data_IF_380853138148
#
_entry.id   IF_380853138148
#
_cell.length_a   1.000
_cell.length_b   1.000
_cell.length_c   1.000
_cell.angle_alpha   90.00
_cell.angle_beta   90.00
_cell.angle_gamma   90.00
#
_symmetry.space_group_name_H-M   'P 1'
#
loop_
_entity.id
_entity.type
_entity.pdbx_description
1 polymer ?
#
# COMPACT_ATOMS: atom_id res chain seq x y z
N UNK A 1 -86.20 -16.21 12.02
CA UNK A 1 -87.35 -15.73 11.23
C UNK A 1 -87.38 -14.80 11.53
N UNK A 2 -88.34 -13.72 10.56
CA UNK A 2 -88.08 -13.98 9.46
C UNK A 2 -87.64 -13.03 8.00
N UNK A 3 -87.22 -13.46 7.08
CA UNK A 3 -88.25 -12.90 5.94
C UNK A 3 -87.86 -11.91 4.98
N UNK A 4 -87.17 -11.70 3.85
CA UNK A 4 -87.34 -11.16 2.60
C UNK A 4 -87.70 -10.05 2.48
N UNK A 5 -87.16 -8.90 1.20
CA UNK A 5 -88.06 -8.50 0.50
C UNK A 5 -86.82 -8.28 -0.65
N UNK A 6 -86.75 -8.94 -2.15
CA UNK A 6 -86.12 -8.54 -3.23
C UNK A 6 -86.77 -6.99 -3.84
N UNK A 7 -85.62 -6.12 -4.25
CA UNK A 7 -86.25 -5.17 -5.09
C UNK A 7 -85.17 -4.88 -6.31
N UNK A 8 -85.42 -6.02 -7.95
CA UNK A 8 -84.34 -5.36 -9.14
C UNK A 8 -84.91 -3.62 -9.03
N UNK A 9 -84.04 -2.88 -9.48
CA UNK A 9 -83.78 -2.53 -10.48
C UNK A 9 -82.84 -2.05 -11.46
N UNK A 10 -82.95 -1.71 -12.73
CA UNK A 10 -82.52 -2.06 -14.29
C UNK A 10 -81.27 -1.33 -13.94
N UNK A 11 -80.09 -2.17 -15.07
CA UNK A 11 -79.04 -1.76 -15.56
C UNK A 11 -79.32 -0.77 -16.56
N UNK A 12 -78.32 -0.14 -16.73
CA UNK A 12 -77.96 1.53 -17.29
C UNK A 12 -76.28 1.07 -17.59
N UNK A 13 -75.93 1.15 -18.81
CA UNK A 13 -74.76 1.12 -19.42
C UNK A 13 -74.42 1.90 -19.90
N UNK A 14 -73.55 2.61 -19.21
CA UNK A 14 -72.16 3.79 -19.83
C UNK A 14 -70.99 3.59 -20.45
N UNK A 15 -70.78 3.15 -21.40
CA UNK A 15 -69.36 2.86 -21.99
C UNK A 15 -68.47 3.91 -21.47
N UNK A 16 -67.77 4.37 -20.99
CA UNK A 16 -66.55 5.03 -21.09
C UNK A 16 -65.33 4.05 -21.26
N UNK A 17 -64.77 4.77 -22.15
CA UNK A 17 -63.75 4.27 -22.87
C UNK A 17 -62.27 4.72 -21.97
N UNK A 18 -62.18 4.46 -20.97
CA UNK A 18 -60.70 4.66 -20.67
C UNK A 18 -59.52 4.33 -21.40
N UNK A 19 -58.94 5.60 -21.92
CA UNK A 19 -57.48 5.58 -22.11
C UNK A 19 -56.52 5.47 -21.42
N UNK A 20 -55.96 4.19 -21.11
CA UNK A 20 -54.62 3.77 -19.96
C UNK A 20 -53.79 4.54 -21.24
N UNK A 21 -52.91 5.37 -20.78
CA UNK A 21 -51.57 6.32 -20.97
C UNK A 21 -50.75 5.13 -20.04
N UNK A 22 -49.93 4.39 -21.13
CA UNK A 22 -49.15 4.26 -20.52
C UNK A 22 -47.90 4.78 -20.54
N UNK A 23 -47.36 5.39 -19.45
CA UNK A 23 -45.94 6.38 -19.53
C UNK A 23 -44.98 5.07 -19.43
N UNK A 24 -44.77 4.77 -19.97
CA UNK A 24 -43.26 4.09 -20.55
C UNK A 24 -42.20 4.94 -19.54
N UNK A 25 -41.96 4.69 -18.19
CA UNK A 25 -40.71 5.19 -17.77
C UNK A 25 -39.43 4.71 -18.21
N UNK A 26 -38.78 5.49 -19.43
CA UNK A 26 -37.52 5.00 -19.45
C UNK A 26 -36.35 5.44 -18.20
N UNK A 27 -36.29 4.41 -17.71
CA UNK A 27 -35.74 4.92 -16.51
C UNK A 27 -34.16 4.58 -17.38
N UNK A 28 -33.85 6.15 -17.20
CA UNK A 28 -32.41 6.15 -17.68
C UNK A 28 -31.22 5.79 -16.72
N UNK A 29 -31.07 4.15 -16.49
CA UNK A 29 -29.68 3.71 -15.66
C UNK A 29 -28.50 4.95 -15.83
N UNK A 30 -28.61 5.85 -15.03
CA UNK A 30 -27.34 6.44 -15.24
C UNK A 30 -25.67 5.37 -15.25
N UNK A 31 -25.76 4.62 -16.28
CA UNK A 31 -24.12 3.72 -15.91
C UNK A 31 -23.21 5.19 -15.71
N UNK A 32 -23.31 4.83 -14.36
CA UNK A 32 -21.86 5.26 -14.11
C UNK A 32 -19.94 4.84 -14.31
N UNK A 33 -20.25 5.55 -15.58
CA UNK A 33 -19.30 5.24 -16.36
C UNK A 33 -17.68 5.53 -15.22
N UNK A 34 -16.76 4.20 -15.19
CA UNK A 34 -15.60 3.95 -14.37
C UNK A 34 -15.07 5.24 -14.99
N UNK A 35 -14.64 6.30 -13.83
CA UNK A 35 -13.36 7.07 -14.31
C UNK A 35 -12.64 6.47 -15.30
N UNK A 36 -12.40 7.20 -16.83
CA UNK A 36 -11.84 6.67 -17.99
C UNK A 36 -9.97 6.68 -16.75
N UNK A 37 -9.48 5.78 -17.08
CA UNK A 37 -8.07 4.94 -16.21
C UNK A 37 -7.23 5.94 -16.93
N UNK A 38 -5.91 5.87 -16.72
CA UNK A 38 -4.62 6.46 -17.18
C UNK A 38 -4.54 5.93 -18.41
N UNK A 39 -4.18 6.48 -19.48
CA UNK A 39 -3.67 6.48 -21.09
C UNK A 39 -1.82 5.89 -20.92
N UNK A 40 -1.51 5.67 -19.95
CA UNK A 40 -0.04 4.64 -19.89
C UNK A 40 -0.19 3.80 -18.37
N UNK A 41 0.78 2.60 -18.67
CA UNK A 41 0.76 1.78 -17.81
C UNK A 41 1.15 2.29 -16.44
N UNK A 42 0.23 1.65 -15.23
CA UNK A 42 0.82 2.20 -14.47
C UNK A 42 1.79 1.38 -12.99
N UNK A 43 2.95 1.51 -12.38
CA UNK A 43 3.29 0.74 -11.54
C UNK A 43 3.13 0.67 -9.60
N UNK A 44 2.33 -0.38 -9.31
CA UNK A 44 1.77 -0.29 -8.08
C UNK A 44 3.46 -0.91 -7.54
N UNK A 45 4.51 0.22 -6.97
CA UNK A 45 5.47 -0.35 -6.41
C UNK A 45 5.68 -0.89 -4.72
N UNK A 46 4.60 -1.12 -4.53
CA UNK A 46 4.29 -2.29 -3.12
C UNK A 46 3.21 -3.11 -2.97
N UNK A 47 3.38 -4.26 -3.54
CA UNK A 47 2.72 -5.44 -3.16
C UNK A 47 2.99 -6.85 -2.86
N UNK A 48 2.07 -7.58 -1.95
CA UNK A 48 2.53 -8.83 -1.54
C UNK A 48 1.57 -9.82 -2.29
N UNK A 49 2.41 -10.27 -2.95
CA UNK A 49 1.23 -11.42 -3.93
C UNK A 49 2.32 -12.82 -4.01
N UNK A 50 1.60 -14.14 -3.18
CA UNK A 50 1.84 -14.80 -3.15
C UNK A 50 1.16 -16.15 -3.33
N UNK A 51 0.43 -15.98 -4.36
CA UNK A 51 -0.24 -17.19 -4.93
C UNK A 51 -0.14 -16.73 -6.55
N UNK A 52 0.28 -17.91 -7.15
CA UNK A 52 -0.27 -17.38 -8.70
C UNK A 52 -1.40 -17.90 -9.00
N UNK A 53 -1.87 -17.30 -10.16
CA UNK A 53 -3.52 -17.17 -10.22
C UNK A 53 -4.05 -16.42 -11.62
N UNK A 54 -3.84 -17.48 -13.24
CA UNK A 54 -4.03 -16.76 -14.04
C UNK A 54 -5.59 -15.77 -13.85
N UNK A 55 -6.24 -15.78 -13.10
CA UNK A 55 -6.98 -14.44 -12.84
C UNK A 55 -7.02 -13.12 -12.13
N UNK A 56 -5.61 -13.22 -11.38
CA UNK A 56 -4.72 -11.77 -11.08
C UNK A 56 -3.70 -11.38 -12.01
N UNK A 57 -3.54 -12.43 -12.88
CA UNK A 57 -2.57 -11.66 -14.30
C UNK A 57 -3.31 -10.69 -15.05
N UNK A 58 -4.67 -11.52 -15.64
CA UNK A 58 -5.59 -10.61 -16.43
C UNK A 58 -6.07 -9.68 -15.67
N UNK A 59 -6.43 -9.43 -14.43
CA UNK A 59 -6.76 -8.33 -13.56
C UNK A 59 -5.76 -7.23 -13.89
N UNK A 60 -4.41 -7.30 -13.47
CA UNK A 60 -2.99 -6.52 -13.75
C UNK A 60 -3.10 -6.21 -15.13
N UNK A 61 -3.56 -7.43 -16.22
CA UNK A 61 -3.73 -6.62 -17.67
C UNK A 61 -4.63 -5.49 -17.92
N UNK A 62 -5.86 -6.25 -17.46
CA UNK A 62 -7.16 -5.20 -17.79
C UNK A 62 -6.84 -3.75 -16.81
N UNK A 63 -6.61 -3.75 -16.11
CA UNK A 63 -6.29 -2.37 -15.20
C UNK A 63 -4.62 -1.95 -15.47
N UNK A 64 -4.41 -2.69 -16.69
CA UNK A 64 -2.86 -1.76 -17.31
C UNK A 64 -1.78 -1.60 -15.85
N UNK A 65 -1.74 -2.34 -15.08
CA UNK A 65 -0.76 -2.13 -14.18
C UNK A 65 0.36 -3.23 -13.73
N UNK A 66 1.61 -2.64 -13.73
CA UNK A 66 2.84 -3.89 -12.90
C UNK A 66 2.51 -3.34 -11.73
N UNK A 67 3.58 -4.80 -10.95
CA UNK A 67 3.79 -4.39 -9.52
C UNK A 67 5.41 -4.67 -9.27
N UNK A 68 5.50 -4.26 -8.19
CA UNK A 68 6.80 -4.95 -7.31
C UNK A 68 6.40 -5.76 -5.88
N UNK A 69 6.54 -6.98 -6.56
CA UNK A 69 6.39 -8.09 -5.65
C UNK A 69 7.32 -8.25 -4.23
N UNK A 70 6.86 -7.45 -2.88
CA UNK A 70 7.60 -7.11 -2.01
C UNK A 70 7.75 -8.68 -1.23
N UNK A 71 8.74 -9.40 -0.74
CA UNK A 71 8.88 -10.07 0.37
C UNK A 71 9.31 -9.41 1.80
N UNK A 72 8.92 -9.62 2.82
CA UNK A 72 9.16 -9.37 3.91
C UNK A 72 9.21 -10.60 5.00
N UNK A 73 9.93 -10.40 6.25
CA UNK A 73 9.73 -11.14 7.10
C UNK A 73 9.12 -10.85 7.99
N UNK A 74 8.46 -11.24 8.68
CA UNK A 74 7.26 -10.87 9.85
C UNK A 74 6.99 -12.52 10.99
N UNK A 75 7.54 -12.18 11.66
CA UNK A 75 7.38 -13.58 12.88
C UNK A 75 6.20 -13.60 13.40
N UNK A 76 5.05 -12.04 13.19
CA UNK A 76 3.42 -12.08 14.07
C UNK A 76 2.58 -12.84 12.54
N UNK A 77 2.96 -12.36 11.33
CA UNK A 77 2.14 -12.82 10.56
C UNK A 77 2.10 -14.16 9.54
N UNK A 78 1.11 -14.99 9.49
CA UNK A 78 1.17 -15.92 8.77
C UNK A 78 1.59 -15.95 6.94
N UNK A 79 2.54 -16.01 6.17
CA UNK A 79 3.03 -16.55 5.39
C UNK A 79 4.41 -15.05 5.21
N UNK A 80 4.15 -14.66 6.15
CA UNK A 80 5.56 -13.85 6.26
C UNK A 80 6.71 -14.56 7.35
N UNK A 81 6.81 -15.82 7.65
CA UNK A 81 7.58 -15.79 8.76
C UNK A 81 9.28 -16.50 8.63
N UNK A 82 9.24 -16.54 7.18
CA UNK A 82 10.16 -17.16 6.59
C UNK A 82 9.95 -16.37 4.88
N UNK A 83 11.39 -16.42 4.63
CA UNK A 83 12.10 -15.36 3.31
C UNK A 83 11.86 -16.23 2.02
N UNK A 84 12.94 -17.57 2.64
CA UNK A 84 12.71 -18.55 1.01
C UNK A 84 11.48 -19.04 0.69
N UNK A 85 10.33 -19.20 1.37
CA UNK A 85 9.15 -19.58 0.50
C UNK A 85 8.33 -18.64 -0.17
N UNK A 86 8.72 -17.33 0.10
CA UNK A 86 8.45 -16.07 -0.32
C UNK A 86 8.81 -15.72 -1.19
N UNK A 87 10.36 -16.03 -1.23
CA UNK A 87 11.07 -16.00 -2.76
C UNK A 87 11.29 -16.64 -3.64
N UNK A 88 11.07 -18.09 -3.76
CA UNK A 88 10.58 -19.19 -4.08
C UNK A 88 9.45 -18.59 -5.25
N UNK A 89 8.47 -18.26 -4.41
CA UNK A 89 7.53 -17.77 -4.98
C UNK A 89 6.96 -16.88 -5.76
N UNK A 90 7.61 -15.31 -5.60
CA UNK A 90 7.92 -14.63 -6.14
C UNK A 90 8.57 -14.41 -7.61
N UNK A 91 9.95 -15.15 -7.83
CA UNK A 91 10.42 -16.06 -8.64
C UNK A 91 9.53 -16.35 -9.34
N UNK A 92 8.73 -17.31 -9.29
CA UNK A 92 7.38 -18.15 -9.70
C UNK A 92 6.36 -17.27 -10.16
N UNK A 93 5.84 -16.27 -9.72
CA UNK A 93 5.09 -15.12 -10.18
C UNK A 93 5.80 -13.85 -11.23
N UNK A 94 7.06 -13.65 -11.64
CA UNK A 94 8.26 -13.06 -12.15
C UNK A 94 7.82 -13.46 -13.57
N UNK A 95 7.99 -14.87 -13.28
CA UNK A 95 8.12 -15.68 -14.83
C UNK A 95 7.26 -15.91 -15.59
N UNK A 96 6.01 -16.18 -14.56
CA UNK A 96 4.72 -16.31 -15.04
C UNK A 96 4.14 -14.88 -15.57
N UNK A 97 4.14 -13.85 -15.32
CA UNK A 97 3.51 -12.94 -15.26
C UNK A 97 4.50 -11.69 -16.62
N UNK A 98 4.85 -12.38 -17.57
CA UNK A 98 5.31 -11.86 -18.75
C UNK A 98 5.77 -9.98 -18.94
N UNK A 99 6.20 -9.79 -17.44
CA UNK A 99 6.90 -8.80 -17.14
C UNK A 99 6.32 -8.04 -16.92
N UNK A 100 4.97 -7.72 -16.06
CA UNK A 100 3.92 -7.39 -15.28
C UNK A 100 4.33 -7.60 -13.57
N UNK A 101 5.33 -8.40 -13.27
CA UNK A 101 6.34 -8.06 -12.05
C UNK A 101 7.43 -8.08 -12.08
N UNK A 102 8.03 -7.49 -10.99
CA UNK A 102 9.56 -7.35 -10.70
C UNK A 102 9.28 -7.85 -9.18
N UNK A 103 10.58 -8.24 -8.24
CA UNK A 103 10.37 -8.68 -7.21
C UNK A 103 11.59 -7.75 -6.19
N UNK A 104 11.08 -7.88 -4.89
CA UNK A 104 12.12 -7.56 -3.98
C UNK A 104 12.18 -8.11 -3.06
N UNK A 105 13.82 -8.50 -2.90
CA UNK A 105 14.10 -9.51 -1.81
C UNK A 105 14.03 -8.89 -0.38
N UNK A 106 14.60 -10.13 0.76
CA UNK A 106 14.23 -9.52 2.11
C UNK A 106 15.75 -9.88 2.80
N UNK A 107 15.94 -10.12 4.15
CA UNK A 107 16.62 -10.92 4.63
C UNK A 107 15.97 -11.04 6.44
N UNK A 108 16.20 -12.13 6.79
CA UNK A 108 15.68 -12.26 8.36
C UNK A 108 17.33 -11.43 9.19
N UNK A 109 16.70 -10.54 9.70
CA UNK A 109 17.93 -9.93 10.74
C UNK A 109 17.81 -10.59 12.18
N UNK A 110 17.16 -11.71 12.21
CA UNK A 110 17.82 -12.10 13.67
C UNK A 110 19.12 -12.92 13.63
N UNK A 111 19.44 -13.08 15.00
CA UNK A 111 21.17 -13.35 15.22
C UNK A 111 22.02 -12.70 14.49
N UNK A 112 21.48 -11.33 14.30
CA UNK A 112 22.65 -10.49 13.54
C UNK A 112 23.54 -9.90 14.67
N UNK A 113 23.83 -10.58 16.09
CA UNK A 113 25.08 -10.39 16.40
C UNK A 113 26.08 -11.72 16.18
N UNK A 114 25.73 -12.43 15.72
CA UNK A 114 26.45 -13.83 14.75
C UNK A 114 27.84 -13.50 14.52
N UNK A 115 28.85 -13.67 14.87
CA UNK A 115 29.93 -13.78 13.69
C UNK A 115 29.46 -14.21 12.23
N UNK A 116 29.73 -13.53 10.93
CA UNK A 116 29.46 -13.48 9.69
C UNK A 116 28.21 -13.02 9.43
N UNK A 117 27.25 -12.54 10.57
CA UNK A 117 25.98 -12.19 9.79
C UNK A 117 25.83 -11.13 8.42
N UNK A 118 26.35 -10.31 8.46
CA UNK A 118 26.83 -9.42 7.25
C UNK A 118 27.28 -10.16 5.95
N UNK A 119 28.07 -11.26 6.01
CA UNK A 119 28.45 -11.76 4.79
C UNK A 119 27.55 -12.83 4.73
N UNK A 120 26.86 -13.53 5.41
CA UNK A 120 25.56 -14.26 5.03
C UNK A 120 24.62 -13.85 4.56
N UNK A 121 24.56 -12.64 4.95
CA UNK A 121 23.11 -11.87 4.07
C UNK A 121 23.87 -11.40 3.08
N UNK A 122 24.58 -10.96 2.66
CA UNK A 122 25.33 -10.24 1.36
C UNK A 122 25.41 -11.47 0.85
N UNK A 123 25.98 -12.78 0.82
CA UNK A 123 25.67 -13.94 0.22
C UNK A 123 24.29 -14.14 -0.60
N UNK A 124 23.60 -13.96 0.43
CA UNK A 124 22.01 -14.23 0.46
C UNK A 124 21.22 -13.40 -0.74
N UNK A 125 21.54 -12.12 -0.51
CA UNK A 125 21.31 -11.08 -1.23
C UNK A 125 22.07 -10.98 -2.64
N UNK A 126 23.10 -11.67 -2.79
CA UNK A 126 23.74 -11.49 -4.08
C UNK A 126 23.23 -12.61 -4.81
N UNK A 127 22.78 -14.18 -4.31
CA UNK A 127 22.16 -14.72 -5.07
C UNK A 127 20.57 -14.39 -5.86
N UNK A 128 20.02 -13.39 -4.78
CA UNK A 128 18.66 -13.17 -5.32
C UNK A 128 18.80 -11.95 -6.18
N UNK A 129 19.83 -10.99 -6.02
CA UNK A 129 19.99 -10.24 -7.61
C UNK A 129 20.42 -11.35 -8.87
N UNK A 130 21.11 -12.42 -8.54
CA UNK A 130 21.30 -12.95 -10.12
C UNK A 130 19.68 -13.45 -10.00
N UNK A 131 19.01 -14.21 -9.06
CA UNK A 131 17.52 -14.32 -9.65
C UNK A 131 16.63 -12.91 -10.27
N UNK A 132 17.10 -12.04 -10.38
CA UNK A 132 17.00 -10.83 -10.76
C UNK A 132 16.01 -10.29 -9.58
N UNK A 133 16.16 -10.48 -8.16
CA UNK A 133 15.72 -8.85 -7.28
C UNK A 133 16.29 -7.60 -7.54
N UNK A 134 14.86 -6.84 -7.91
CA UNK A 134 15.45 -5.37 -8.15
C UNK A 134 15.88 -4.36 -7.03
N UNK A 135 15.12 -4.44 -5.38
CA UNK A 135 15.08 -4.09 -4.09
C UNK A 135 15.48 -5.15 -3.46
N UNK A 136 15.68 -4.46 -2.45
CA UNK A 136 16.21 -5.24 -1.04
C UNK A 136 14.68 -4.79 0.12
N UNK A 137 14.31 -5.19 1.06
CA UNK A 137 13.04 -4.88 1.98
C UNK A 137 13.98 -5.32 3.21
N UNK A 138 13.73 -3.97 4.65
CA UNK A 138 13.91 -4.06 5.56
C UNK A 138 12.39 -4.05 6.35
N UNK A 139 12.35 -4.56 7.52
CA UNK A 139 11.25 -4.41 8.09
C UNK A 139 11.15 -3.87 9.60
N UNK A 140 10.04 -3.38 10.24
CA UNK A 140 9.67 -2.88 11.91
C UNK A 140 9.82 -3.32 12.53
N UNK A 141 10.36 -4.84 12.37
CA UNK A 141 11.25 -5.39 13.50
C UNK A 141 12.17 -4.71 14.33
N UNK A 142 13.04 -4.06 12.91
CA UNK A 142 14.22 -3.10 13.40
C UNK A 142 13.46 -1.68 14.09
N UNK A 143 14.43 -2.01 14.95
CA UNK A 143 13.80 -0.40 16.04
C UNK A 143 12.00 -0.68 17.16
N UNK A 144 11.55 -1.85 17.19
CA UNK A 144 10.67 -2.19 17.15
C UNK A 144 10.07 -3.32 18.02
N UNK A 145 10.72 -4.22 18.11
CA UNK A 145 11.30 -5.62 18.48
C UNK A 145 12.51 -6.35 18.87
N UNK A 146 13.11 -6.52 18.24
CA UNK A 146 14.13 -7.23 18.09
C UNK A 146 15.83 -6.09 19.09
N UNK A 147 15.90 -6.91 20.00
CA UNK A 147 17.19 -6.86 21.17
C UNK A 147 18.19 -7.28 20.76
N UNK A 148 19.39 -7.01 21.37
CA UNK A 148 20.58 -7.75 21.81
C UNK A 148 21.01 -7.92 23.14
N UNK A 149 22.03 -9.21 23.13
CA UNK A 149 21.71 -9.84 24.47
C UNK A 149 22.22 -9.09 25.68
N UNK A 150 22.17 -7.38 25.23
CA UNK A 150 22.54 -6.59 26.64
C UNK A 150 21.01 -5.77 26.64
N UNK A 151 20.04 -5.83 26.11
CA UNK A 151 18.83 -5.94 25.88
C UNK A 151 18.01 -4.33 25.16
N UNK A 152 19.57 -3.89 24.38
CA UNK A 152 19.33 -2.62 23.68
C UNK A 152 18.81 -3.51 22.43
N UNK A 153 17.65 -2.18 22.21
CA UNK A 153 17.06 -2.54 20.46
C UNK A 153 17.82 -2.14 19.40
N UNK A 154 17.69 -3.30 18.48
CA UNK A 154 18.92 -2.82 17.45
C UNK A 154 17.73 -2.12 16.47
N UNK A 155 18.47 -1.17 16.27
CA UNK A 155 18.23 0.43 14.87
C UNK A 155 18.54 0.07 13.93
N UNK A 156 17.68 0.73 12.68
CA UNK A 156 18.01 0.93 11.41
C UNK A 156 19.59 1.21 10.72
N UNK A 157 20.30 2.27 11.98
CA UNK A 157 21.40 2.55 12.12
C UNK A 157 22.45 1.83 12.69
N UNK A 158 21.93 0.71 12.71
CA UNK A 158 23.56 -0.54 13.80
C UNK A 158 24.34 -0.59 12.32
N UNK A 159 25.35 -0.33 13.44
CA UNK A 159 26.58 -0.92 12.08
C UNK A 159 27.20 -1.67 11.83
N UNK A 160 26.27 -3.37 12.49
CA UNK A 160 26.47 -4.13 11.07
C UNK A 160 25.79 -4.46 9.97
N UNK A 161 24.70 -3.16 9.87
CA UNK A 161 23.99 -3.23 8.62
C UNK A 161 24.76 -2.32 7.78
N UNK A 162 25.89 -1.62 7.57
CA UNK A 162 26.48 -0.85 6.67
C UNK A 162 27.24 -1.85 5.94
N UNK A 163 28.05 -2.54 6.00
CA UNK A 163 28.29 -3.59 5.09
C UNK A 163 27.44 -3.88 4.03
N UNK A 164 26.22 -4.31 4.47
CA UNK A 164 24.98 -4.87 3.78
C UNK A 164 24.19 -3.43 2.84
N UNK A 165 24.17 -2.13 3.48
CA UNK A 165 23.80 -1.49 2.92
C UNK A 165 24.83 -0.91 1.57
N UNK A 166 26.16 -0.71 1.86
CA UNK A 166 27.01 -0.54 0.92
C UNK A 166 27.36 -1.58 -0.14
N UNK A 167 27.28 -2.98 -0.09
CA UNK A 167 26.83 -4.01 -1.11
C UNK A 167 25.11 -3.68 -1.92
N UNK A 168 24.18 -3.25 -1.19
CA UNK A 168 23.08 -3.00 -2.13
C UNK A 168 23.33 -1.39 -3.11
N UNK A 169 23.65 -0.77 -2.38
CA UNK A 169 24.46 0.49 -2.86
C UNK A 169 24.76 0.29 -4.13
N UNK A 170 26.21 -0.74 -3.88
CA UNK A 170 27.16 -0.79 -5.14
C UNK A 170 26.45 -1.75 -6.54
N UNK A 171 25.60 -2.90 -5.88
CA UNK A 171 25.08 -3.48 -6.78
C UNK A 171 23.51 -2.95 -7.65
N UNK A 172 23.62 -1.38 -7.03
CA UNK A 172 22.69 -0.79 -7.81
C UNK A 172 21.28 -0.65 -7.54
N UNK A 173 20.89 -1.37 -6.44
CA UNK A 173 19.57 -2.10 -5.61
C UNK A 173 19.12 -0.65 -4.73
N UNK A 174 17.88 -0.83 -4.40
CA UNK A 174 17.31 0.00 -3.90
C UNK A 174 16.85 -0.16 -2.40
N UNK A 175 16.78 0.15 -1.25
CA UNK A 175 16.42 -0.29 -0.22
C UNK A 175 14.68 -0.07 0.03
N UNK A 176 14.13 -0.75 0.39
CA UNK A 176 12.66 -0.50 1.15
C UNK A 176 12.42 -0.80 2.60
N UNK A 177 12.75 0.58 3.23
CA UNK A 177 12.33 0.92 4.31
C UNK A 177 11.20 1.01 5.24
N UNK A 178 10.73 -0.04 5.38
CA UNK A 178 9.13 -0.43 6.39
C UNK A 178 9.60 -0.02 8.04
N UNK A 179 9.85 1.27 8.37
CA UNK A 179 10.58 1.55 9.63
C UNK A 179 9.62 2.27 10.16
N UNK A 180 9.13 1.87 11.57
CA UNK A 180 8.63 2.47 12.47
C UNK A 180 6.62 2.00 11.88
N UNK A 181 5.90 2.17 12.67
CA UNK A 181 4.20 2.29 12.11
C UNK A 181 3.81 3.75 12.28
N UNK A 182 2.59 3.69 11.91
CA UNK A 182 1.98 5.15 12.58
C UNK A 182 1.69 5.64 13.35
N UNK A 183 1.55 7.25 13.84
CA UNK A 183 1.52 7.79 15.13
C UNK A 183 0.07 7.07 15.85
N UNK A 184 -1.11 6.57 15.24
CA UNK A 184 -2.25 5.44 15.72
C UNK A 184 -1.32 4.61 16.48
N UNK A 185 -0.54 4.05 16.11
CA UNK A 185 -0.01 2.98 17.18
C UNK A 185 0.75 3.11 18.31
N UNK A 186 1.28 4.38 18.72
CA UNK A 186 1.86 5.19 20.32
C UNK A 186 0.77 5.56 20.58
N UNK A 187 -0.79 5.51 19.89
CA UNK A 187 -1.74 6.47 20.70
C UNK A 187 -2.98 5.46 20.90
N UNK A 188 -3.66 6.15 22.50
CA UNK A 188 -4.92 5.13 22.43
C UNK A 188 -5.86 4.95 21.20
N UNK A 189 -6.22 3.38 21.20
CA UNK A 189 -7.11 2.91 20.13
C UNK A 189 -8.42 4.40 19.86
N UNK A 190 -8.40 5.20 18.80
CA UNK A 190 -9.62 5.78 18.11
C UNK A 190 -10.36 4.77 16.81
N UNK A 191 -11.35 5.03 17.26
CA UNK A 191 -12.56 4.02 15.75
C UNK A 191 -12.41 4.94 14.66
N UNK A 192 -11.95 5.97 15.19
CA UNK A 192 -11.73 6.87 13.64
C UNK A 192 -10.69 6.91 12.90
N UNK A 193 -9.52 6.82 13.96
CA UNK A 193 -8.24 6.02 12.99
C UNK A 193 -8.68 5.27 11.81
N UNK A 194 -7.83 5.42 10.88
CA UNK A 194 -7.73 4.19 9.49
C UNK A 194 -7.40 2.90 10.09
N UNK A 195 -6.22 3.07 10.90
CA UNK A 195 -5.26 1.98 11.77
C UNK A 195 -6.37 0.88 13.12
N UNK A 196 -7.18 1.31 13.20
CA UNK A 196 -8.19 0.74 14.37
C UNK A 196 -8.59 -0.68 14.17
N UNK A 197 -8.79 -1.03 12.90
CA UNK A 197 -9.38 -2.25 12.38
C UNK A 197 -8.01 -2.90 12.61
N UNK A 198 -7.16 -2.89 12.55
CA UNK A 198 -5.44 -3.52 12.74
C UNK A 198 -5.26 -3.61 13.95
N UNK A 199 -5.08 -2.55 14.68
CA UNK A 199 -4.41 -2.28 15.87
C UNK A 199 -5.70 -3.04 17.53
N UNK A 200 -6.80 -3.22 17.46
CA UNK A 200 -8.06 -3.53 17.80
C UNK A 200 -7.70 -5.05 17.78
N UNK A 201 -7.26 -5.72 16.40
CA UNK A 201 -7.20 -7.04 16.86
C UNK A 201 -5.96 -7.65 17.87
N UNK A 202 -6.32 -8.94 18.16
CA UNK A 202 -5.30 -9.79 19.32
C UNK A 202 -3.64 -10.09 18.36
N UNK A 203 -4.13 -10.15 17.31
CA UNK A 203 -2.82 -10.86 16.62
C UNK A 203 -1.84 -9.40 15.95
N UNK A 204 -2.25 -8.10 16.00
CA UNK A 204 -1.19 -6.94 15.57
C UNK A 204 -1.10 -6.68 17.11
N UNK A 205 -1.08 -6.92 18.21
CA UNK A 205 -0.68 -6.81 19.59
C UNK A 205 0.84 -6.31 19.37
N UNK A 206 1.45 -7.01 19.00
CA UNK A 206 3.09 -6.48 18.98
C UNK A 206 3.62 -5.74 18.26
N UNK A 207 2.36 -4.58 17.58
CA UNK A 207 3.15 -3.78 16.73
C UNK A 207 2.17 -1.96 17.22
N UNK A 208 1.22 -2.84 18.00
CA UNK A 208 0.53 -1.96 19.10
C UNK A 208 1.42 -1.09 20.02
N UNK A 209 2.15 0.04 19.48
CA UNK A 209 3.38 0.31 20.48
C UNK A 209 2.87 1.02 21.98
N UNK A 210 1.64 1.81 21.76
CA UNK A 210 1.02 2.05 23.11
C UNK A 210 0.62 0.72 24.50
N UNK A 211 0.53 -0.42 24.04
CA UNK A 211 0.92 -1.62 24.93
C UNK A 211 2.11 -1.53 25.35
N UNK A 212 3.24 -1.11 24.83
CA UNK A 212 5.07 -1.41 24.91
C UNK A 212 5.23 -0.10 25.17
N UNK A 213 5.33 0.34 26.31
CA UNK A 213 6.31 1.56 26.71
C UNK A 213 7.46 1.54 27.30
N UNK A 214 8.17 0.17 26.85
CA UNK A 214 9.04 0.05 27.21
C UNK A 214 10.09 -0.05 26.09
N UNK A 215 9.26 0.17 24.29
CA UNK A 215 9.72 -0.18 23.71
C UNK A 215 10.64 1.22 23.31
N UNK A 216 11.26 1.82 22.17
CA UNK A 216 11.56 2.83 21.96
C UNK A 216 10.63 3.78 21.10
N UNK A 217 10.46 5.40 21.42
CA UNK A 217 9.56 6.31 20.65
C UNK A 217 10.07 6.17 19.01
N UNK A 218 8.60 6.57 18.68
CA UNK A 218 8.85 6.74 17.33
C UNK A 218 9.40 7.84 16.64
N UNK A 219 10.13 8.90 17.35
CA UNK A 219 11.15 9.98 16.99
C UNK A 219 12.45 8.98 17.21
N UNK A 220 12.29 8.50 18.11
CA UNK A 220 13.87 7.32 18.29
C UNK A 220 13.97 6.75 17.15
N UNK A 221 13.15 6.07 16.95
CA UNK A 221 13.44 4.98 15.59
C UNK A 221 13.60 5.68 14.10
N UNK A 222 12.82 6.21 13.93
CA UNK A 222 12.83 7.65 12.71
C UNK A 222 14.27 8.73 12.46
N UNK A 223 14.64 8.73 14.30
CA UNK A 223 15.94 9.50 13.84
C UNK A 223 17.18 8.27 13.64
N UNK A 224 17.19 7.31 14.27
CA UNK A 224 18.10 5.92 13.63
C UNK A 224 18.16 5.92 12.23
N UNK A 225 16.59 6.27 11.64
CA UNK A 225 16.68 6.32 10.04
C UNK A 225 17.42 7.29 9.12
N UNK A 226 17.02 8.36 10.01
CA UNK A 226 17.58 9.44 9.54
C UNK A 226 19.50 9.93 9.58
N UNK A 227 19.93 9.29 10.44
CA UNK A 227 20.63 9.09 10.52
C UNK A 227 21.74 7.61 9.38
N UNK A 228 20.72 6.77 9.45
CA UNK A 228 21.00 5.68 8.18
C UNK A 228 21.32 6.11 6.94
N UNK A 229 20.16 7.41 6.79
CA UNK A 229 20.47 8.07 5.60
C UNK A 229 21.62 8.92 4.91
N UNK A 230 21.87 9.61 6.46
CA UNK A 230 23.09 10.34 6.18
C UNK A 230 24.15 9.65 5.88
N UNK A 231 24.50 8.76 6.53
CA UNK A 231 25.83 7.57 6.80
C UNK A 231 25.91 7.02 5.28
N UNK A 232 24.75 6.90 4.30
CA UNK A 232 24.57 5.94 3.54
C UNK A 232 24.30 6.94 2.09
N UNK A 233 24.79 8.12 1.90
CA UNK A 233 24.28 9.02 1.01
C UNK A 233 23.76 8.36 -0.31
N UNK A 234 24.74 7.67 -1.42
CA UNK A 234 24.50 6.91 -2.35
C UNK A 234 23.80 5.68 -2.27
N UNK A 235 23.28 5.02 -1.30
CA UNK A 235 21.96 4.09 -0.85
C UNK A 235 20.63 4.61 -1.50
N UNK A 236 20.13 4.31 -2.62
CA UNK A 236 18.41 4.58 -2.51
C UNK A 236 17.74 3.95 -1.69
N UNK A 237 16.79 5.06 -1.20
CA UNK A 237 15.88 4.37 -0.26
C UNK A 237 14.91 4.58 -0.68
N UNK A 238 13.55 3.70 0.05
CA UNK A 238 12.21 3.85 -0.30
C UNK A 238 11.58 3.89 1.23
N UNK A 239 10.98 5.10 1.37
CA UNK A 239 10.29 4.76 3.06
C UNK A 239 8.99 4.36 2.99
N UNK A 240 8.55 2.95 3.17
CA UNK A 240 7.39 2.46 3.11
C UNK A 240 6.39 3.32 3.61
N UNK A 241 4.92 3.25 3.29
CA UNK A 241 4.00 3.76 4.23
C UNK A 241 3.74 5.60 4.64
N UNK A 242 4.90 6.37 3.31
CA UNK A 242 4.86 7.55 3.32
C UNK A 242 6.11 7.93 4.92
N UNK A 243 6.96 6.98 4.32
CA UNK A 243 8.02 6.99 5.98
C UNK A 243 7.63 6.38 7.17
N UNK A 244 6.72 5.97 7.23
CA UNK A 244 6.40 6.33 8.63
C UNK A 244 5.48 7.88 9.01
N UNK A 245 5.35 8.28 8.39
CA UNK A 245 5.28 10.28 8.50
C UNK A 245 3.63 10.40 8.08
N UNK A 246 2.97 9.43 7.45
CA UNK A 246 1.82 9.74 7.10
C UNK A 246 1.28 10.77 7.80
N UNK A 247 0.74 11.07 9.17
CA UNK A 247 0.26 12.37 9.50
C UNK A 247 0.22 13.40 9.07
N UNK A 248 1.92 13.85 8.80
CA UNK A 248 1.96 15.16 8.09
C UNK A 248 2.84 15.23 7.26
N UNK A 249 2.53 15.60 5.88
CA UNK A 249 3.33 15.89 4.84
C UNK A 249 4.56 16.68 4.98
N UNK A 250 5.07 17.54 5.81
CA UNK A 250 5.33 18.31 6.23
C UNK A 250 6.68 17.91 6.82
N UNK A 251 6.44 16.45 7.64
CA UNK A 251 7.39 15.59 8.10
C UNK A 251 8.65 14.96 6.80
N UNK A 252 7.99 14.60 5.72
CA UNK A 252 7.98 13.52 4.79
C UNK A 252 9.35 15.30 3.71
N UNK A 253 8.47 16.47 3.73
CA UNK A 253 8.91 17.54 3.14
C UNK A 253 10.25 18.02 3.41
N UNK A 254 10.48 17.73 5.25
CA UNK A 254 12.04 17.92 5.35
C UNK A 254 13.21 17.07 5.41
N UNK A 255 12.66 15.64 5.33
CA UNK A 255 13.49 14.56 4.85
C UNK A 255 13.72 14.51 3.78
N UNK A 256 12.96 15.35 2.52
CA UNK A 256 13.04 15.66 1.23
C UNK A 256 14.07 16.40 1.05
N UNK A 257 14.19 17.74 1.14
CA UNK A 257 15.16 18.55 1.67
C UNK A 257 16.20 18.52 2.18
N UNK A 258 16.26 17.48 2.76
CA UNK A 258 17.63 17.21 3.77
C UNK A 258 18.72 15.74 3.19
N UNK A 259 17.57 14.81 2.89
CA UNK A 259 18.61 13.36 2.19
C UNK A 259 17.85 13.45 0.42
N UNK A 260 18.81 13.65 -0.44
CA UNK A 260 18.49 13.35 -1.68
C UNK A 260 18.75 11.80 -2.20
N UNK A 261 19.06 11.23 -0.83
CA UNK A 261 18.90 9.55 -1.62
C UNK A 261 17.69 9.13 -1.00
N UNK A 262 16.62 9.86 -0.80
CA UNK A 262 15.12 9.23 0.13
C UNK A 262 14.25 10.04 -0.87
N UNK A 263 13.21 8.75 -0.95
CA UNK A 263 11.49 8.50 -1.61
C UNK A 263 10.94 7.97 -0.40
N UNK A 264 9.76 7.92 -0.70
CA UNK A 264 8.60 7.52 0.05
C UNK A 264 7.81 6.81 -0.92
N UNK A 265 6.81 5.75 -0.55
CA UNK A 265 5.78 4.92 -1.51
C UNK A 265 4.26 5.45 -0.92
N UNK A 266 3.64 4.90 -1.63
CA UNK A 266 2.07 5.37 -0.78
C UNK A 266 0.96 4.36 0.29
N UNK A 267 1.98 3.25 0.14
CA UNK A 267 1.26 2.14 0.48
C UNK A 267 0.56 2.29 1.37
N UNK A 268 -0.46 1.54 1.31
CA UNK A 268 -1.54 1.93 3.00
C UNK A 268 -1.74 3.15 3.21
N UNK A 269 -1.60 4.38 2.94
CA UNK A 269 -1.26 5.44 3.30
C UNK A 269 -2.41 6.77 2.45
N UNK A 270 -2.91 6.20 1.17
CA UNK A 270 -3.56 6.98 0.95
C UNK A 270 -5.04 7.79 1.15
N UNK A 271 -5.02 7.17 2.10
CA UNK A 271 -6.41 7.53 3.29
C UNK A 271 -5.76 8.64 4.42
N UNK A 272 -4.96 8.54 4.72
CA UNK A 272 -4.34 9.86 5.53
C UNK A 272 -3.93 11.25 4.24
N UNK A 273 -3.40 10.59 2.96
CA UNK A 273 -3.52 11.73 2.46
C UNK A 273 -4.55 12.17 2.45
N UNK A 274 -6.01 11.97 2.40
CA UNK A 274 -7.08 12.47 2.44
C UNK A 274 -7.37 13.41 3.91
N UNK A 275 -6.93 12.33 4.79
CA UNK A 275 -7.48 13.35 5.98
C UNK A 275 -6.51 14.99 6.25
N UNK A 276 -5.65 14.64 5.51
CA UNK A 276 -4.79 15.73 5.48
C UNK A 276 -5.27 17.31 4.87
N UNK A 277 -4.93 18.77 5.17
CA UNK A 277 -5.75 19.83 4.32
C UNK A 277 -5.14 19.70 2.75
N UNK A 278 -6.53 19.36 2.06
CA UNK A 278 -6.21 18.96 0.67
C UNK A 278 -4.88 20.27 -0.70
N UNK A 279 -5.03 21.05 -0.48
CA UNK A 279 -4.05 22.39 -0.56
C UNK A 279 -3.06 21.54 -0.14
N UNK A 280 -2.37 21.31 0.85
CA UNK A 280 -1.28 21.15 1.79
C UNK A 280 -0.67 20.07 0.82
N UNK A 281 -1.65 18.93 0.84
CA UNK A 281 -1.23 17.45 0.10
C UNK A 281 -0.48 18.25 -1.49
N UNK A 282 -1.83 18.89 -1.84
CA UNK A 282 -1.88 18.96 -3.10
C UNK A 282 -0.10 20.27 -3.87
N UNK A 283 0.31 20.52 -3.02
CA UNK A 283 1.31 21.72 -2.59
C UNK A 283 2.77 20.64 -2.73
N UNK A 284 2.57 19.69 -1.72
CA UNK A 284 3.30 18.56 -0.99
C UNK A 284 3.85 17.69 -2.52
N UNK A 285 2.73 17.35 -3.25
CA UNK A 285 2.89 16.79 -4.12
C UNK A 285 3.61 16.81 -5.55
N UNK A 286 3.06 18.06 -5.46
CA UNK A 286 3.46 19.47 -6.65
C UNK A 286 5.11 19.25 -6.44
N UNK A 287 5.42 19.65 -5.31
CA UNK A 287 7.04 20.39 -4.99
C UNK A 287 7.55 19.01 -5.20
N UNK A 288 7.50 17.94 -4.57
CA UNK A 288 8.33 16.74 -4.39
C UNK A 288 8.22 15.38 -5.32
N UNK A 289 7.33 15.59 -6.46
CA UNK A 289 6.48 14.99 -7.44
C UNK A 289 7.52 14.11 -8.16
N UNK A 290 8.93 14.41 -7.72
CA UNK A 290 10.09 13.39 -8.09
C UNK A 290 10.37 11.85 -7.20
N UNK A 291 9.60 12.45 -6.26
CA UNK A 291 10.06 11.78 -4.73
C UNK A 291 8.91 10.76 -3.91
N UNK A 292 7.53 10.62 -4.75
CA UNK A 292 6.73 9.65 -4.07
C UNK A 292 6.08 8.75 -5.23
N UNK A 293 6.44 7.39 -4.68
CA UNK A 293 5.83 6.01 -5.49
C UNK A 293 4.68 5.70 -5.42
N UNK A 294 3.78 5.36 -5.88
CA UNK A 294 2.40 4.53 -5.49
C UNK A 294 2.70 3.47 -5.45
N UNK A 295 1.98 2.90 -4.34
CA UNK A 295 2.13 1.62 -3.88
C UNK A 295 0.79 1.10 -3.28
N UNK A 296 0.22 0.30 -2.86
CA UNK A 296 -0.91 0.20 -2.19
C UNK A 296 -1.42 -0.63 -0.93
N UNK A 297 -0.22 -1.57 -0.93
CA UNK A 297 0.63 -2.69 -0.04
C UNK A 297 -0.81 -3.85 -0.04
N UNK A 298 -1.36 -3.96 -1.25
CA UNK A 298 -2.56 -5.55 -1.02
C UNK A 298 -1.71 -6.30 -1.40
N UNK A 299 -2.36 -7.87 -0.43
CA UNK A 299 -2.07 -8.47 -0.36
C UNK A 299 -3.06 -9.73 -1.45
N UNK A 300 -2.11 -11.04 -2.00
CA UNK A 300 -2.77 -11.58 -2.27
C UNK A 300 -2.12 -13.45 -1.88
N UNK A 301 -2.88 -14.14 -0.74
CA UNK A 301 -2.11 -15.02 -0.10
C UNK A 301 -3.42 -15.98 -0.50
N UNK A 302 -2.54 -17.53 -0.38
CA UNK A 302 -3.15 -18.86 -0.38
C UNK A 302 -4.39 -19.13 -0.69
N UNK A 303 -4.73 -18.34 0.61
CA UNK A 303 -5.74 -18.36 1.41
C UNK A 303 -6.89 -17.69 1.43
N UNK A 304 -6.76 -16.67 0.27
CA UNK A 304 -7.66 -15.16 0.71
C UNK A 304 -9.24 -16.04 -0.66
N UNK A 305 -10.39 -15.41 -0.22
CA UNK A 305 -11.12 -15.66 -1.36
C UNK A 305 -10.68 -15.03 -2.41
N UNK A 306 -10.19 -15.43 -3.65
CA UNK A 306 -10.09 -14.62 -5.23
C UNK A 306 -10.55 -13.75 -5.73
N UNK A 307 -12.07 -13.68 -5.39
CA UNK A 307 -13.06 -13.11 -6.16
C UNK A 307 -12.92 -11.41 -5.60
N UNK A 308 -13.33 -11.83 -4.11
CA UNK A 308 -13.05 -10.40 -2.94
C UNK A 308 -12.13 -10.15 -3.18
N UNK A 309 -10.78 -10.94 -3.38
CA UNK A 309 -8.96 -9.96 -3.48
C UNK A 309 -9.25 -9.36 -4.27
N UNK A 310 -9.54 -10.09 -5.85
CA UNK A 310 -9.62 -8.99 -7.39
C UNK A 310 -10.60 -7.94 -7.31
N UNK A 311 -11.45 -8.27 -6.72
CA UNK A 311 -12.30 -6.94 -6.38
C UNK A 311 -11.90 -5.81 -5.73
N UNK A 312 -11.18 -6.19 -4.45
CA UNK A 312 -10.52 -5.08 -3.74
C UNK A 312 -9.55 -4.57 -4.17
N UNK A 313 -8.95 -5.30 -4.65
CA UNK A 313 -7.81 -4.37 -5.66
C UNK A 313 -7.95 -3.61 -6.38
N UNK A 314 -9.26 -3.78 -7.70
CA UNK A 314 -10.08 -3.08 -8.57
C UNK A 314 -10.36 -2.22 -8.05
N UNK A 315 -11.31 -1.97 -6.87
CA UNK A 315 -11.13 -0.77 -6.31
C UNK A 315 -10.42 0.43 -5.68
N UNK A 316 -9.58 -0.41 -5.13
CA UNK A 316 -8.42 0.46 -4.36
C UNK A 316 -7.74 1.26 -5.79
N UNK A 317 -7.74 0.51 -6.96
CA UNK A 317 -6.80 1.31 -7.91
C UNK A 317 -7.80 2.39 -8.24
N UNK A 318 -9.28 1.92 -8.60
CA UNK A 318 -9.96 3.44 -8.85
C UNK A 318 -9.99 4.18 -8.09
N UNK A 319 -10.14 3.91 -6.77
CA UNK A 319 -10.35 4.95 -5.60
C UNK A 319 -8.84 6.25 -5.67
N UNK A 320 -7.99 5.20 -5.56
CA UNK A 320 -6.85 6.01 -5.18
C UNK A 320 -6.87 7.40 -6.53
N UNK A 321 -6.77 6.26 -8.45
CA UNK A 321 -6.41 7.02 -9.28
C UNK A 321 -7.40 8.05 -8.81
N UNK A 322 -9.25 8.50 -8.89
CA UNK A 322 -9.90 9.12 -8.69
C UNK A 322 -9.66 10.20 -7.47
N UNK A 323 -8.88 9.68 -6.35
CA UNK A 323 -8.48 10.74 -5.30
C UNK A 323 -6.98 11.70 -5.86
N UNK A 324 -6.15 10.86 -6.61
CA UNK A 324 -5.17 11.88 -7.02
C UNK A 324 -5.36 12.30 -8.54
N UNK A 325 -6.54 12.20 -9.25
CA UNK A 325 -6.33 12.75 -10.82
C UNK A 325 -7.15 13.67 -11.10
N UNK A 326 -8.56 13.79 -10.23
CA UNK A 326 -9.45 14.42 -10.34
C UNK A 326 -10.10 15.54 -9.24
N UNK A 327 -10.95 16.11 -9.62
CA UNK A 327 -11.75 16.90 -8.17
C UNK A 327 -12.98 16.15 -7.50
N UNK A 328 -13.42 14.88 -8.26
CA UNK A 328 -14.39 14.79 -7.88
C UNK A 328 -14.40 13.83 -6.36
N UNK A 329 -15.85 13.97 -6.04
CA UNK A 329 -15.80 13.06 -4.24
C UNK A 329 -14.82 11.77 -4.36
N UNK A 330 -14.61 11.70 -3.06
CA UNK A 330 -13.73 10.32 -3.08
C UNK A 330 -14.61 9.88 -1.77
N UNK A 331 -15.22 8.54 -1.43
CA UNK A 331 -15.63 8.25 -0.18
C UNK A 331 -14.83 7.16 0.09
N UNK A 332 -14.24 7.01 1.71
CA UNK A 332 -13.68 6.37 2.73
C UNK A 332 -14.39 6.69 4.09
N UNK A 333 -14.46 5.40 4.51
CA UNK A 333 -14.98 5.01 5.77
C UNK A 333 -16.15 5.87 6.03
N UNK A 334 -17.20 6.07 5.26
CA UNK A 334 -18.26 6.98 5.51
C UNK A 334 -18.16 8.39 5.29
N UNK A 335 -17.08 8.58 5.50
CA UNK A 335 -16.90 9.87 5.11
C UNK A 335 -16.11 11.00 2.99
N UNK A 336 -16.62 11.86 3.07
CA UNK A 336 -16.40 12.18 1.67
C UNK A 336 -15.01 13.32 1.56
N UNK A 337 -14.19 12.94 0.52
CA UNK A 337 -12.94 13.80 0.53
C UNK A 337 -12.89 14.17 -0.92
N UNK A 338 -12.51 15.67 -1.21
CA UNK A 338 -12.31 15.99 -2.61
C UNK A 338 -11.00 15.94 -2.94
N UNK A 339 -11.39 15.14 -4.26
CA UNK A 339 -9.91 15.07 -5.25
C UNK A 339 -8.53 16.19 -5.33
N UNK A 340 -7.45 15.23 -5.74
CA UNK A 340 -6.15 16.22 -5.92
C UNK A 340 -6.07 17.24 -7.04
N UNK A 341 -6.50 16.47 -8.25
CA UNK A 341 -6.52 17.54 -9.73
C UNK A 341 -5.40 17.22 -9.85
N UNK A 342 -4.20 16.26 -9.88
CA UNK A 342 -2.93 16.82 -9.93
C UNK A 342 -2.88 17.00 -11.61
N UNK A 343 -1.68 17.12 -12.20
CA UNK A 343 -1.44 17.37 -13.68
C UNK A 343 -1.24 16.17 -14.01
N UNK A 344 -1.53 15.57 -15.35
CA UNK A 344 -1.41 14.23 -15.80
C UNK A 344 0.22 14.44 -15.78
N UNK A 345 1.11 15.14 -15.83
CA UNK A 345 3.10 15.29 -15.79
C UNK A 345 3.63 14.13 -14.78
N UNK A 346 2.29 15.14 -13.49
CA UNK A 346 2.79 14.96 -11.96
C UNK A 346 2.01 13.38 -11.74
N UNK A 347 1.21 12.87 -12.11
CA UNK A 347 0.42 11.86 -12.13
C UNK A 347 1.24 10.50 -12.71
N UNK A 348 2.04 10.91 -13.59
CA UNK A 348 2.60 9.85 -14.40
C UNK A 348 3.61 9.46 -13.49
N UNK A 349 4.61 10.74 -13.56
CA UNK A 349 5.41 10.48 -12.28
C UNK A 349 5.18 9.87 -10.94
N UNK A 350 4.05 10.34 -10.42
CA UNK A 350 3.88 9.25 -9.17
C UNK A 350 3.44 7.91 -9.15
N UNK A 351 2.56 7.58 -10.58
CA UNK A 351 2.06 6.15 -10.66
C UNK A 351 2.99 5.71 -11.66
N UNK A 352 4.41 5.75 -11.92
CA UNK A 352 5.17 5.13 -13.12
C UNK A 352 6.80 5.66 -13.34
N UNK A 353 6.53 6.89 -13.42
CA UNK A 353 8.13 7.22 -13.34
C UNK A 353 9.15 7.26 -12.33
N UNK A 354 8.59 7.35 -11.47
CA UNK A 354 9.44 7.34 -9.94
C UNK A 354 9.75 6.04 -9.16
N UNK A 355 8.60 4.77 -9.55
CA UNK A 355 8.68 3.56 -9.51
C UNK A 355 10.43 3.34 -10.65
N UNK A 356 10.13 3.57 -11.72
CA UNK A 356 11.23 3.18 -13.12
C UNK A 356 12.82 4.16 -12.00
N UNK A 357 12.38 5.25 -12.17
CA UNK A 357 13.81 6.31 -11.30
C UNK A 357 14.69 5.38 -9.96
N UNK A 358 13.21 5.15 -9.10
CA UNK A 358 13.92 4.54 -7.94
C UNK A 358 14.31 3.15 -7.39
N UNK A 359 13.37 2.33 -7.99
CA UNK A 359 13.75 1.00 -8.59
C UNK A 359 14.67 -0.04 -9.86
N UNK A 360 15.45 0.54 -10.39
CA UNK A 360 16.18 0.37 -11.25
C UNK A 360 15.84 -1.36 -11.89
N UNK A 361 15.47 -1.68 -12.70
CA UNK A 361 14.78 -2.68 -13.26
C UNK A 361 13.09 -3.22 -12.46
N UNK A 362 12.64 -2.36 -12.34
CA UNK A 362 11.53 -2.76 -12.24
C UNK A 362 10.52 -2.72 -13.36
#
# INVERSE_FOLDING_TARGET
MPIMTRTNIKAVTISSLLACLFFLGIGAQVQRTKPAGPNFERIDAHAHVFNTLPAFERMLGRENVRILNICVVDKHDRGFEEAGPQMATALRIVRASRGRAAWCSTFDPQNWESPGFAGRVIGELSQSFQDGAVAVKIYKSMGMELKSHDGSYLMPDDPVFDPIFEFISKENRTLYAHIAEPDSAWKPLDPSSPDYGYYSQKENQDWYMYVHPERPSKEMILAARDRMLARHPKLRVVGCHLGSMEADVDEIAQRFDRYPNFAVDTSARVPYLMLQPREKVREFLLKYQDRVLYGTDLELMPWNDLEKTLKHWENEYARDWKFFATDQTVEYNGRQFRGLALPEPVLRKIFRDNAVKWVPGI
#
